data_IF_899515121716
#
_entry.id   IF_899515121716
#
_cell.length_a   1.000
_cell.length_b   1.000
_cell.length_c   1.000
_cell.angle_alpha   90.00
_cell.angle_beta   90.00
_cell.angle_gamma   90.00
#
_symmetry.space_group_name_H-M   'P 1'
#
loop_
_entity.id
_entity.type
_entity.pdbx_description
1 polymer ?
#
# COMPACT_ATOMS: atom_id res chain seq x y z
N UNK A 1 10.00 6.39 -16.69
CA UNK A 1 9.33 5.75 -15.46
C UNK A 1 8.74 6.05 -14.49
N UNK A 2 7.68 6.07 -14.16
CA UNK A 2 6.77 6.64 -13.44
C UNK A 2 7.56 6.81 -11.94
N UNK A 3 7.04 8.13 -11.11
CA UNK A 3 7.82 8.57 -10.03
C UNK A 3 6.95 7.50 -8.57
N UNK A 4 6.16 7.16 -9.08
CA UNK A 4 5.50 6.24 -8.13
C UNK A 4 4.91 4.93 -8.57
N UNK A 5 5.19 4.07 -7.46
CA UNK A 5 4.70 2.27 -7.35
C UNK A 5 3.64 2.68 -6.27
N UNK A 6 2.82 1.80 -6.84
CA UNK A 6 1.81 1.41 -5.97
C UNK A 6 1.28 -0.12 -6.69
N UNK A 7 1.82 -1.30 -5.08
CA UNK A 7 1.49 -2.25 -4.88
C UNK A 7 0.46 -2.97 -4.38
N UNK A 8 -0.56 -3.79 -4.94
CA UNK A 8 -1.79 -4.03 -4.70
C UNK A 8 -1.48 -5.40 -4.52
N UNK A 9 -1.02 -6.01 -3.58
CA UNK A 9 -0.94 -7.97 -3.11
C UNK A 9 -2.77 -8.30 -2.96
N UNK A 10 -3.28 -9.41 -3.66
CA UNK A 10 -4.72 -9.67 -3.52
C UNK A 10 -4.68 -11.26 -3.40
N UNK A 11 -5.54 -11.97 -2.90
CA UNK A 11 -5.97 -12.93 -2.52
C UNK A 11 -7.22 -13.02 -2.00
N UNK A 12 -8.27 -13.51 -3.54
CA UNK A 12 -9.41 -14.00 -3.07
C UNK A 12 -10.49 -13.20 -3.05
N UNK A 13 -9.78 -11.64 -3.53
CA UNK A 13 -10.64 -10.23 -3.28
C UNK A 13 -11.83 -9.80 -4.48
N UNK A 14 -12.31 -10.60 -4.80
CA UNK A 14 -13.73 -10.44 -5.46
C UNK A 14 -14.28 -9.29 -4.95
N UNK A 15 -14.74 -9.70 -3.86
CA UNK A 15 -15.85 -8.65 -3.47
C UNK A 15 -15.38 -7.10 -3.20
N UNK A 16 -14.70 -6.98 -3.31
CA UNK A 16 -13.61 -5.13 -3.03
C UNK A 16 -12.87 -4.84 -3.83
N UNK A 17 -12.21 -5.99 -4.48
CA UNK A 17 -10.83 -5.22 -5.53
C UNK A 17 -11.00 -4.26 -6.63
N UNK A 18 -12.21 -4.18 -7.13
CA UNK A 18 -13.31 -2.99 -8.05
C UNK A 18 -13.05 -1.54 -7.26
N UNK A 19 -13.53 -1.71 -6.26
CA UNK A 19 -13.49 -0.49 -5.11
C UNK A 19 -12.44 0.02 -5.09
N UNK A 20 -11.63 -0.84 -4.40
CA UNK A 20 -10.06 -0.39 -4.75
C UNK A 20 -9.39 -0.04 -5.62
N UNK A 21 -9.36 -0.61 -6.92
CA UNK A 21 -8.50 0.35 -8.29
C UNK A 21 -9.51 0.89 -8.71
N UNK A 22 -10.78 1.49 -8.53
CA UNK A 22 -11.41 2.34 -8.80
C UNK A 22 -10.82 3.56 -8.32
N UNK A 23 -10.64 2.83 -6.42
CA UNK A 23 -10.27 4.44 -6.02
C UNK A 23 -8.53 4.91 -6.08
N UNK A 24 -7.82 3.97 -6.37
CA UNK A 24 -6.16 4.42 -6.79
C UNK A 24 -6.31 5.02 -8.03
N UNK A 25 -6.92 4.55 -9.29
CA UNK A 25 -7.30 5.36 -10.43
C UNK A 25 -7.73 6.47 -10.39
N UNK A 26 -8.47 7.16 -9.85
CA UNK A 26 -9.27 8.01 -9.12
C UNK A 26 -7.82 9.26 -8.62
N UNK A 27 -6.99 8.55 -8.17
CA UNK A 27 -5.88 9.77 -7.88
C UNK A 27 -5.67 10.51 -8.07
N UNK A 28 -5.57 12.18 -7.37
CA UNK A 28 -5.10 13.42 -8.76
C UNK A 28 -4.37 13.31 -9.24
N UNK A 29 -2.94 12.68 -8.17
CA UNK A 29 -1.44 12.78 -8.94
C UNK A 29 -1.37 11.53 -9.90
N UNK A 30 -0.93 11.55 -11.24
CA UNK A 30 -1.09 10.86 -12.42
C UNK A 30 -0.16 9.99 -12.79
N UNK A 31 1.69 10.59 -12.25
CA UNK A 31 2.55 9.72 -12.44
C UNK A 31 2.87 8.82 -11.70
N UNK A 32 2.28 7.68 -11.74
CA UNK A 32 2.26 6.08 -11.14
C UNK A 32 2.52 4.83 -12.14
N UNK A 33 2.44 3.87 -11.57
CA UNK A 33 2.67 2.82 -11.57
C UNK A 33 1.60 2.04 -10.96
N UNK A 34 0.34 1.12 -10.95
CA UNK A 34 -0.34 -0.02 -10.21
C UNK A 34 0.07 -1.15 -10.29
N UNK A 35 0.54 -2.44 -9.75
CA UNK A 35 1.14 -3.69 -10.08
C UNK A 35 -0.06 -4.48 -9.08
N UNK A 36 -1.24 -5.23 -9.53
CA UNK A 36 -1.64 -5.92 -8.74
C UNK A 36 -1.17 -7.77 -8.70
N UNK A 37 -0.51 -7.93 -7.34
CA UNK A 37 -0.01 -9.47 -7.62
C UNK A 37 -0.78 -9.87 -6.94
N UNK A 38 -1.58 -11.07 -7.63
CA UNK A 38 -2.92 -11.99 -7.43
C UNK A 38 -1.92 -13.05 -6.91
N UNK A 39 -2.28 -13.22 -5.51
CA UNK A 39 -2.06 -14.36 -5.24
C UNK A 39 -2.22 -15.98 -5.48
N UNK A 40 -2.44 -16.39 -6.53
CA UNK A 40 -3.75 -17.16 -7.05
C UNK A 40 -4.78 -17.66 -7.08
N UNK A 41 -6.16 -16.95 -6.74
CA UNK A 41 -6.96 -16.44 -6.17
C UNK A 41 -7.56 -17.54 -7.25
N UNK A 42 -8.69 -18.20 -6.18
CA UNK A 42 -9.89 -19.53 -6.67
C UNK A 42 -11.16 -18.56 -7.04
N UNK A 43 -11.61 -17.76 -7.00
CA UNK A 43 -12.59 -16.44 -6.99
C UNK A 43 -12.49 -15.51 -8.25
N UNK A 44 -13.11 -14.99 -8.39
CA UNK A 44 -13.16 -13.80 -9.77
C UNK A 44 -12.47 -12.43 -9.82
N UNK A 45 -11.69 -12.40 -8.78
CA UNK A 45 -10.02 -11.92 -8.50
C UNK A 45 -9.53 -11.41 -10.15
N UNK A 46 -8.83 -12.96 -10.87
CA UNK A 46 -8.54 -12.87 -12.09
C UNK A 46 -8.91 -12.01 -12.98
N UNK A 47 -10.58 -12.60 -13.15
CA UNK A 47 -11.87 -11.73 -14.16
C UNK A 47 -11.52 -9.99 -13.97
N UNK A 48 -11.58 -9.53 -13.32
CA UNK A 48 -11.70 -8.17 -12.36
C UNK A 48 -10.44 -7.44 -12.66
N UNK A 49 -9.46 -7.91 -12.30
CA UNK A 49 -8.25 -7.62 -12.28
C UNK A 49 -7.89 -7.23 -13.80
N UNK A 50 -8.00 -8.11 -14.92
CA UNK A 50 -8.23 -8.10 -16.18
C UNK A 50 -8.58 -6.90 -17.36
N UNK A 51 -9.62 -6.89 -16.46
CA UNK A 51 -10.62 -5.77 -17.42
C UNK A 51 -9.78 -4.16 -16.48
N UNK A 52 -9.48 -4.13 -15.51
CA UNK A 52 -8.45 -3.18 -15.16
C UNK A 52 -7.19 -2.94 -16.01
N UNK A 53 -6.96 -3.83 -16.56
CA UNK A 53 -5.10 -4.10 -17.66
C UNK A 53 -5.75 -3.53 -18.59
N UNK A 54 -6.78 -4.13 -19.69
CA UNK A 54 -7.78 -3.40 -20.44
C UNK A 54 -8.29 -1.84 -20.53
N UNK A 55 -8.07 -1.34 -19.66
CA UNK A 55 -8.78 -0.05 -19.11
C UNK A 55 -7.85 1.16 -19.21
N UNK A 56 -6.88 0.51 -18.16
CA UNK A 56 -5.94 1.76 -17.67
C UNK A 56 -3.93 1.21 -18.22
N UNK A 57 -3.84 1.88 -19.01
CA UNK A 57 -2.45 1.53 -19.35
C UNK A 57 -0.97 1.38 -18.23
N UNK A 58 -1.48 2.08 -16.65
CA UNK A 58 -0.76 2.21 -16.21
C UNK A 58 -0.59 1.18 -14.84
N UNK A 59 -1.68 0.60 -15.15
CA UNK A 59 -2.09 -1.48 -14.23
C UNK A 59 -1.37 -2.37 -15.25
N UNK A 60 -0.96 -2.98 -14.35
CA UNK A 60 -0.19 -4.26 -14.44
C UNK A 60 -0.62 -5.38 -13.38
N UNK A 61 -1.24 -6.73 -14.06
CA UNK A 61 -1.25 -7.83 -13.40
C UNK A 61 -0.25 -8.98 -13.77
N UNK A 62 -0.21 -9.07 -12.32
CA UNK A 62 0.96 -10.82 -12.15
C UNK A 62 0.53 -11.55 -10.99
N UNK A 63 0.18 -12.72 -11.80
CA UNK A 63 -0.57 -13.61 -11.19
C UNK A 63 0.58 -15.16 -10.53
N UNK A 64 0.59 -15.16 -9.25
CA UNK A 64 1.40 -16.59 -9.32
C UNK A 64 0.36 -17.74 -9.34
N UNK A 65 1.75 -18.46 -9.76
CA UNK A 65 1.75 -20.03 -9.94
C UNK A 65 0.44 -20.78 -8.66
N UNK A 66 1.03 -20.77 -7.68
CA UNK A 66 0.68 -21.16 -6.69
C UNK A 66 0.02 -20.03 -4.91
N UNK A 67 -0.55 -20.40 -4.23
CA UNK A 67 -0.20 -19.02 -3.03
C UNK A 67 0.38 -19.79 -2.29
N UNK A 68 1.36 -18.57 -2.17
CA UNK A 68 3.02 -18.32 -1.62
C UNK A 68 2.96 -17.41 -0.50
N UNK A 69 1.61 -17.47 0.28
CA UNK A 69 2.20 -16.67 1.81
C UNK A 69 1.89 -14.63 1.40
N UNK A 70 0.87 -14.54 2.03
CA UNK A 70 0.78 -12.85 2.01
C UNK A 70 2.13 -12.21 2.10
N UNK A 71 3.15 -12.64 2.73
CA UNK A 71 4.39 -11.64 3.13
C UNK A 71 5.29 -11.87 1.78
N UNK A 72 5.23 -12.83 1.12
CA UNK A 72 5.76 -13.01 0.04
C UNK A 72 5.10 -12.31 -1.18
N UNK A 73 4.08 -12.43 -1.15
CA UNK A 73 3.01 -11.90 -2.13
C UNK A 73 3.27 -10.62 -2.08
N UNK A 74 3.30 -9.60 -0.94
CA UNK A 74 3.80 -8.65 -0.50
C UNK A 74 4.93 -7.86 -1.15
N UNK A 75 6.19 -8.46 -0.85
CA UNK A 75 7.32 -8.75 -1.49
C UNK A 75 7.00 -8.69 -2.85
N UNK A 76 6.94 -9.71 -3.40
CA UNK A 76 6.59 -9.38 -4.65
C UNK A 76 6.21 -8.03 -5.46
N UNK A 77 5.18 -7.54 -4.97
CA UNK A 77 4.94 -5.84 -5.18
C UNK A 77 5.89 -4.85 -5.60
N UNK A 78 6.87 -4.89 -3.95
CA UNK A 78 7.74 -4.17 -4.06
C UNK A 78 9.20 -4.21 -5.14
N UNK A 79 9.05 -6.01 -5.04
CA UNK A 79 10.28 -6.69 -6.15
C UNK A 79 9.84 -5.89 -7.63
N UNK A 80 8.85 -6.02 -8.28
CA UNK A 80 7.91 -5.60 -9.54
C UNK A 80 8.01 -4.21 -9.28
N UNK A 81 8.61 -3.12 -8.71
CA UNK A 81 8.09 -1.97 -8.97
C UNK A 81 9.65 -1.33 -9.30
N UNK A 82 9.30 0.23 -9.96
CA UNK A 82 10.36 0.87 -10.14
C UNK A 82 10.28 2.23 -10.00
N UNK A 83 9.32 2.86 -9.02
CA UNK A 83 8.99 4.42 -8.65
C UNK A 83 10.28 4.52 -7.85
N UNK A 84 10.82 6.19 -8.18
CA UNK A 84 11.52 6.40 -6.90
C UNK A 84 10.72 6.55 -5.83
N UNK A 85 9.16 6.36 -5.41
CA UNK A 85 8.52 5.77 -4.22
C UNK A 85 7.83 4.85 -4.55
N UNK A 86 7.41 3.97 -3.04
CA UNK A 86 6.85 2.95 -3.17
C UNK A 86 5.74 2.77 -2.03
N UNK A 87 4.28 2.38 -2.22
CA UNK A 87 3.00 1.84 -0.93
C UNK A 87 2.39 1.01 -1.37
N UNK A 88 2.11 -0.21 -0.83
CA UNK A 88 1.30 -0.81 -0.88
C UNK A 88 -0.07 -0.50 -0.57
N UNK A 89 -1.18 -1.15 -0.97
CA UNK A 89 -2.68 -1.03 -0.87
C UNK A 89 -3.52 -2.07 -0.48
N UNK A 90 -4.25 -2.35 0.37
CA UNK A 90 -4.81 -3.67 0.69
C UNK A 90 -5.81 -3.64 -0.47
N UNK A 91 -6.26 -4.84 -0.76
CA UNK A 91 -7.08 -4.85 -1.99
C UNK A 91 -8.90 -4.97 -1.35
N UNK A 92 -9.02 -4.00 -0.42
CA UNK A 92 -10.51 -4.00 0.02
C UNK A 92 -10.23 -2.48 1.10
N UNK A 93 -9.32 -1.76 1.04
CA UNK A 93 -9.21 -0.27 1.39
C UNK A 93 -9.53 0.28 -0.08
N UNK A 94 -10.15 1.79 0.79
CA UNK A 94 -10.52 2.81 -0.03
C UNK A 94 -9.23 4.07 0.13
N UNK A 95 -9.05 4.52 -0.99
CA UNK A 95 -7.87 5.58 -1.20
C UNK A 95 -8.67 6.97 -1.64
N UNK A 96 -8.69 8.30 -0.57
CA UNK A 96 -8.65 9.35 -0.97
C UNK A 96 -8.12 10.05 -1.63
N UNK A 97 -8.72 10.81 -2.93
CA UNK A 97 -8.14 10.92 -4.51
C UNK A 97 -6.93 12.03 -3.95
N UNK A 98 -6.44 13.03 -3.16
CA UNK A 98 -5.45 13.74 -2.83
C UNK A 98 -4.68 12.84 -1.89
N UNK A 99 -4.52 11.84 -1.25
CA UNK A 99 -3.97 11.12 -0.27
C UNK A 99 -2.56 10.66 -1.49
N UNK A 100 -2.41 10.59 -2.24
CA UNK A 100 -1.00 10.57 -2.77
C UNK A 100 -0.45 11.48 -3.12
N UNK A 101 -1.09 12.35 -3.73
CA UNK A 101 -0.51 13.98 -4.26
C UNK A 101 -0.14 14.82 -2.81
N UNK A 102 -0.54 14.44 -1.40
CA UNK A 102 -0.49 15.34 -0.44
C UNK A 102 0.88 14.54 0.09
N UNK A 103 0.94 13.24 0.07
CA UNK A 103 1.88 12.34 1.21
C UNK A 103 3.20 12.71 -0.05
N UNK A 104 3.06 12.72 -1.05
CA UNK A 104 4.61 13.45 -1.85
C UNK A 104 4.83 15.20 -1.74
N UNK A 105 3.76 15.81 -1.64
CA UNK A 105 4.29 17.01 -1.28
C UNK A 105 5.07 16.84 0.34
N UNK A 106 4.72 16.31 0.96
CA UNK A 106 5.93 16.09 2.28
C UNK A 106 7.23 15.81 2.16
N UNK A 107 6.84 14.63 1.33
CA UNK A 107 8.26 13.60 0.64
C UNK A 107 9.39 14.94 -0.17
N UNK A 108 8.95 15.35 -0.63
CA UNK A 108 9.32 16.40 -1.83
C UNK A 108 10.09 17.16 -0.55
N UNK A 109 9.21 18.22 0.03
CA UNK A 109 9.44 19.46 1.20
C UNK A 109 10.32 19.18 2.31
N UNK A 110 10.42 17.67 2.46
CA UNK A 110 11.46 17.46 3.58
C UNK A 110 12.05 15.77 3.57
N UNK A 111 13.49 16.17 3.01
CA UNK A 111 14.37 14.63 2.29
C UNK A 111 14.36 14.15 3.63
N UNK A 112 14.22 14.07 5.14
CA UNK A 112 14.36 13.54 6.16
C UNK A 112 13.31 13.11 6.15
N UNK A 113 12.28 12.95 5.69
CA UNK A 113 10.94 12.32 5.76
C UNK A 113 11.15 10.85 4.84
N UNK A 114 11.15 9.93 5.71
CA UNK A 114 11.02 8.22 4.65
C UNK A 114 9.70 7.98 4.39
N UNK A 115 9.16 8.50 5.08
CA UNK A 115 7.03 7.62 5.15
C UNK A 115 6.24 8.84 5.41
N UNK A 116 5.51 8.69 4.60
CA UNK A 116 4.41 9.90 4.57
C UNK A 116 3.14 9.52 4.58
N UNK A 117 2.16 9.14 5.56
CA UNK A 117 0.93 8.52 5.32
C UNK A 117 -0.87 9.54 6.19
N UNK A 118 -1.59 9.19 5.24
CA UNK A 118 -2.70 9.79 5.22
C UNK A 118 -3.66 9.60 6.68
N UNK A 119 -4.47 10.60 7.16
CA UNK A 119 -5.20 9.95 8.86
C UNK A 119 -5.80 8.67 8.18
N UNK A 120 -6.61 7.84 8.96
CA UNK A 120 -7.64 6.95 8.19
C UNK A 120 -8.64 7.17 8.28
N UNK A 121 -9.68 6.57 8.24
CA UNK A 121 -11.36 6.39 8.86
C UNK A 121 -11.86 4.80 8.33
N UNK A 122 -12.37 4.65 9.57
CA UNK A 122 -12.97 3.55 9.54
C UNK A 122 -13.93 2.86 8.85
N UNK A 123 -14.10 2.53 7.78
CA UNK A 123 -15.80 2.26 6.63
C UNK A 123 -16.51 1.03 7.23
N UNK A 124 -17.67 0.76 6.88
CA UNK A 124 -18.48 -0.71 6.97
C UNK A 124 -18.32 -0.90 5.53
N UNK A 125 -18.75 -2.44 5.64
CA UNK A 125 -18.83 -2.96 3.91
C UNK A 125 -19.63 -2.58 3.00
N UNK A 126 -19.97 -1.10 3.22
CA UNK A 126 -20.82 -0.46 2.22
C UNK A 126 -20.33 0.99 2.03
N UNK A 127 -18.63 1.41 2.44
CA UNK A 127 -17.79 2.09 2.39
C UNK A 127 -18.37 3.70 3.22
N UNK A 128 -19.68 3.16 4.50
CA UNK A 128 -19.61 4.15 5.11
C UNK A 128 -19.14 4.29 6.28
N UNK A 129 -18.49 5.85 6.61
CA UNK A 129 -17.74 6.47 7.78
C UNK A 129 -18.50 5.55 9.13
N UNK A 130 -17.25 4.83 9.85
CA UNK A 130 -18.39 4.17 11.39
C UNK A 130 -17.00 5.36 12.56
N UNK A 131 -16.31 5.37 12.02
CA UNK A 131 -14.88 6.00 12.87
C UNK A 131 -13.94 6.81 12.18
N UNK A 132 -13.77 7.97 12.70
CA UNK A 132 -12.44 8.61 12.32
C UNK A 132 -10.89 7.45 13.44
N UNK A 133 -9.99 7.41 12.85
CA UNK A 133 -8.65 6.62 13.41
C UNK A 133 -7.88 7.59 13.83
N UNK A 134 -7.38 8.11 15.01
CA UNK A 134 -6.45 8.79 15.13
C UNK A 134 -5.15 8.18 15.91
N UNK A 135 -4.25 8.27 14.86
CA UNK A 135 -2.76 8.15 15.78
C UNK A 135 -1.95 9.06 15.65
N UNK A 136 -0.71 8.80 17.10
CA UNK A 136 -0.33 10.19 17.29
C UNK A 136 1.84 9.81 16.84
N UNK A 137 1.22 9.51 15.58
CA UNK A 137 2.95 8.69 15.00
C UNK A 137 3.74 9.60 14.05
N UNK A 138 3.78 11.10 14.74
CA UNK A 138 4.53 11.92 13.75
C UNK A 138 6.11 11.58 15.01
N UNK A 139 6.50 10.64 14.12
CA UNK A 139 7.98 10.29 14.69
C UNK A 139 9.13 11.36 13.84
N UNK A 140 9.98 11.91 14.56
CA UNK A 140 10.93 12.82 14.37
C UNK A 140 12.32 12.47 14.90
N UNK A 141 12.67 11.62 16.28
CA UNK A 141 13.99 11.36 16.82
C UNK A 141 14.75 11.25 15.46
N UNK A 142 16.42 11.50 15.98
CA UNK A 142 17.06 11.30 14.91
C UNK A 142 17.42 9.70 15.74
N UNK A 143 17.66 9.77 16.64
CA UNK A 143 17.89 8.09 17.14
C UNK A 143 16.80 6.97 17.09
N UNK A 144 17.54 6.03 16.93
CA UNK A 144 16.74 5.06 16.05
C UNK A 144 15.78 4.28 16.91
N UNK A 145 16.45 4.20 18.59
CA UNK A 145 15.91 3.90 19.58
C UNK A 145 14.89 4.26 20.59
N UNK A 146 14.65 5.13 20.41
CA UNK A 146 13.38 6.42 20.64
C UNK A 146 12.57 6.37 19.35
N UNK A 147 12.49 6.00 18.28
CA UNK A 147 11.75 5.80 17.14
C UNK A 147 11.26 4.58 17.24
N UNK A 148 11.62 3.37 17.29
CA UNK A 148 11.27 2.39 17.51
C UNK A 148 10.56 1.96 19.31
N UNK A 149 10.94 2.64 20.21
CA UNK A 149 9.98 2.75 21.17
C UNK A 149 8.97 3.31 21.38
N UNK A 150 8.96 4.85 20.44
CA UNK A 150 7.53 5.45 19.98
C UNK A 150 6.55 4.84 19.15
N UNK A 151 7.33 3.71 18.04
CA UNK A 151 6.94 2.90 17.19
C UNK A 151 5.68 2.18 18.71
N UNK A 152 6.43 1.22 18.94
CA UNK A 152 6.19 -0.06 19.78
C UNK A 152 4.69 0.58 20.64
N UNK A 153 4.85 1.93 21.61
CA UNK A 153 4.14 2.69 22.31
C UNK A 153 2.65 3.27 22.07
N UNK A 154 2.83 3.32 20.27
CA UNK A 154 1.45 3.43 19.97
C UNK A 154 1.10 3.00 19.07
N UNK A 155 1.47 1.96 18.46
CA UNK A 155 0.85 0.81 17.53
C UNK A 155 -0.22 0.44 17.45
N UNK A 156 -1.10 0.79 17.19
CA UNK A 156 -2.88 0.73 16.89
C UNK A 156 -2.92 -0.35 15.77
N UNK A 157 -4.02 0.44 15.08
CA UNK A 157 -3.98 -0.18 13.65
C UNK A 157 -2.86 -0.33 12.83
N UNK A 158 -1.99 -1.04 11.98
CA UNK A 158 -0.94 -1.19 11.56
C UNK A 158 -0.76 -0.50 10.09
N UNK A 159 -2.19 0.90 10.03
CA UNK A 159 -2.39 1.52 8.70
C UNK A 159 -1.09 1.93 8.15
N UNK A 160 0.27 3.01 8.86
CA UNK A 160 1.14 3.41 8.77
C UNK A 160 1.90 2.67 7.20
N UNK A 161 1.99 1.18 7.03
CA UNK A 161 3.10 0.43 6.61
C UNK A 161 2.13 1.20 4.64
N UNK A 162 0.84 1.37 5.09
CA UNK A 162 -0.06 1.76 3.70
C UNK A 162 0.40 3.10 2.76
N UNK A 163 0.96 3.91 4.48
CA UNK A 163 1.85 5.28 3.59
C UNK A 163 2.84 5.31 2.29
N UNK A 164 3.18 6.17 1.45
CA UNK A 164 4.54 6.54 0.46
C UNK A 164 5.20 6.54 1.34
N UNK A 165 6.69 5.58 1.21
CA UNK A 165 7.77 5.58 0.81
C UNK A 165 8.57 6.01 -0.04
N UNK A 166 9.99 6.38 0.68
CA UNK A 166 11.20 6.28 -0.66
C UNK A 166 11.61 5.10 -0.75
N UNK A 167 11.66 4.25 -1.83
CA UNK A 167 11.63 2.94 -2.48
C UNK A 167 13.10 2.60 -2.05
N UNK A 168 13.80 3.30 -2.27
CA UNK A 168 15.23 3.11 -2.07
C UNK A 168 16.11 2.61 -0.55
N UNK A 169 14.86 3.21 0.76
CA UNK A 169 15.27 3.10 1.75
C UNK A 169 14.63 2.01 2.11
N UNK A 170 13.05 1.83 1.94
CA UNK A 170 12.54 0.67 2.55
C UNK A 170 12.85 -0.69 1.70
N UNK A 171 13.73 -0.43 0.11
CA UNK A 171 14.71 -1.37 -0.15
C UNK A 171 16.11 -2.23 0.80
N UNK A 172 16.19 -1.01 1.70
CA UNK A 172 17.18 -1.19 2.92
C UNK A 172 17.21 -1.64 4.09
N UNK A 173 15.71 -1.49 4.47
CA UNK A 173 15.14 -2.21 5.51
C UNK A 173 15.34 -3.86 5.34
N UNK A 174 14.83 -4.43 7.04
CA UNK A 174 14.62 -6.08 7.03
C UNK A 174 13.47 -6.15 6.05
N UNK A 175 12.35 -5.97 5.77
CA UNK A 175 11.66 -5.91 4.67
C UNK A 175 10.26 -7.04 5.43
N UNK A 176 9.44 -7.55 4.64
CA UNK A 176 8.32 -8.10 5.32
C UNK A 176 9.02 -10.11 5.06
N UNK A 177 9.40 -10.67 6.52
CA UNK A 177 9.55 -11.89 6.42
C UNK A 177 8.57 -12.55 6.91
N UNK A 178 8.74 -13.46 6.14
CA UNK A 178 7.57 -14.87 7.15
C UNK A 178 8.22 -15.46 8.16
N UNK A 179 7.34 -15.05 9.41
CA UNK A 179 7.75 -16.05 10.97
C UNK A 179 6.20 -15.70 11.58
N UNK A 180 5.90 -17.05 12.01
CA UNK A 180 4.35 -17.58 13.15
C UNK A 180 4.51 -16.18 13.40
N UNK A 181 2.80 -15.67 12.84
CA UNK A 181 2.69 -14.21 13.85
C UNK A 181 2.83 -12.90 12.85
N UNK A 182 3.56 -13.12 11.90
CA UNK A 182 4.17 -12.24 10.86
C UNK A 182 2.89 -11.65 9.96
N UNK A 183 2.00 -12.37 9.64
CA UNK A 183 0.59 -12.22 9.05
C UNK A 183 -0.54 -11.27 9.74
N UNK A 184 -0.52 -10.98 10.92
CA UNK A 184 -0.99 -9.99 11.64
C UNK A 184 -1.72 -8.50 10.73
#
# INVERSE_FOLDING_TARGET
MPRVSIGVPVYNGERYIAETLDSLLAQTYKDFELTICDNASTDGTQQICRTYVERDTRVRYVRNAENIGASKNYMLALELSSGEYFRWANSDDLFAPEGLARCLEILDREPSVVLAYPKTKLIDERGKVISEYHDEMHIQSSKASERFAQVFARLGYVNVIYGLMRANILRRTGLLRSFPGGDI
#
